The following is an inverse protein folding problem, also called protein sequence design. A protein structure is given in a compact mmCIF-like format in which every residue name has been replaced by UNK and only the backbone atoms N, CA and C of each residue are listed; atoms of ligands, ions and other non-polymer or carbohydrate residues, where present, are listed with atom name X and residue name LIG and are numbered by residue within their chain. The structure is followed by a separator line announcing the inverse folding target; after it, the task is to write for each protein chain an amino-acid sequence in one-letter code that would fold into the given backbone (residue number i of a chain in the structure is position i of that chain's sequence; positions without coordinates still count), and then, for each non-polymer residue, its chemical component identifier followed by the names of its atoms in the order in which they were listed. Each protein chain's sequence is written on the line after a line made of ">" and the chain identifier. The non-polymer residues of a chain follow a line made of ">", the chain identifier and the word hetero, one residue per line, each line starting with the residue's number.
data_IF_098023574655
#
_entry.id   IF_098023574655
#
_cell.length_a   1.000
_cell.length_b   1.000
_cell.length_c   1.000
_cell.angle_alpha   90.00
_cell.angle_beta   90.00
_cell.angle_gamma   90.00
#
_symmetry.space_group_name_H-M   'P 1'
#
loop_
_entity.id
_entity.type
_entity.pdbx_description
1 polymer ?
#
# COMPACT_ATOMS: atom_id res chain seq x y z
N UNK A 1 32.25 -21.35 13.12
CA UNK A 1 31.76 -20.23 12.32
C UNK A 1 30.57 -21.30 11.85
N UNK A 2 29.45 -21.25 11.70
CA UNK A 2 28.56 -21.43 11.05
C UNK A 2 28.46 -20.52 9.91
N UNK A 3 27.80 -20.77 8.60
CA UNK A 3 27.58 -19.80 7.75
C UNK A 3 26.32 -19.97 7.78
N UNK A 4 25.95 -18.23 7.50
CA UNK A 4 24.37 -18.07 7.68
C UNK A 4 23.86 -18.97 6.42
N UNK A 5 22.62 -19.38 7.16
CA UNK A 5 21.77 -20.57 6.01
C UNK A 5 20.96 -19.34 5.04
N UNK A 6 21.29 -19.46 3.99
CA UNK A 6 20.93 -19.13 2.63
C UNK A 6 19.33 -18.91 2.70
N UNK A 7 18.51 -18.31 2.55
CA UNK A 7 16.97 -18.06 2.04
C UNK A 7 16.82 -19.04 1.36
N UNK A 8 15.91 -20.17 1.21
CA UNK A 8 15.71 -20.58 0.12
C UNK A 8 15.23 -19.93 -0.83
N UNK A 9 15.05 -20.56 -2.30
CA UNK A 9 14.14 -19.99 -3.53
C UNK A 9 12.96 -19.71 -3.07
N UNK A 10 11.96 -20.73 -2.28
CA UNK A 10 10.30 -20.72 -2.23
C UNK A 10 10.28 -19.71 -0.88
N UNK A 11 11.03 -19.03 -0.30
CA UNK A 11 10.57 -18.35 0.77
C UNK A 11 10.42 -17.03 0.31
N UNK A 12 11.30 -16.25 -0.95
CA UNK A 12 11.63 -15.03 -1.32
C UNK A 12 9.84 -14.70 -2.09
N UNK A 13 9.60 -16.15 -2.88
CA UNK A 13 8.08 -16.03 -3.77
C UNK A 13 7.07 -15.97 -2.56
N UNK A 14 6.70 -16.43 -1.40
CA UNK A 14 5.82 -16.37 -0.49
C UNK A 14 5.70 -15.12 -0.25
N UNK A 15 6.59 -14.17 0.00
CA UNK A 15 6.83 -13.10 0.70
C UNK A 15 6.22 -11.64 -0.37
N UNK A 16 6.75 -12.30 -1.31
CA UNK A 16 5.85 -11.35 -2.40
C UNK A 16 4.90 -11.65 -2.50
N UNK A 17 4.16 -12.74 -2.47
CA UNK A 17 2.42 -13.34 -2.62
C UNK A 17 2.00 -12.71 -1.69
N UNK A 18 2.83 -12.69 -0.23
CA UNK A 18 2.25 -12.30 0.72
C UNK A 18 1.92 -10.52 0.89
N UNK A 19 3.37 -10.12 -0.07
CA UNK A 19 2.67 -8.29 -0.26
C UNK A 19 1.75 -7.50 -1.22
N UNK A 20 1.95 -9.18 -2.12
CA UNK A 20 0.73 -8.60 -3.18
C UNK A 20 -0.68 -8.72 -2.27
N UNK A 21 -1.12 -9.87 -1.71
CA UNK A 21 -2.22 -10.05 -0.83
C UNK A 21 -2.45 -9.11 0.01
N UNK A 22 -1.68 -8.37 1.06
CA UNK A 22 -1.69 -7.46 1.63
C UNK A 22 -2.07 -5.94 0.59
N UNK A 23 -1.71 -5.48 -0.54
CA UNK A 23 -2.12 -4.72 -1.36
C UNK A 23 -3.35 -5.33 -1.73
N UNK A 24 -3.58 -5.95 -2.10
CA UNK A 24 -5.20 -6.14 -2.59
C UNK A 24 -5.87 -5.77 -1.15
N UNK A 25 -5.41 -6.34 0.02
CA UNK A 25 -6.65 -6.12 0.92
C UNK A 25 -6.88 -4.66 1.28
N UNK A 26 -5.45 -3.55 1.00
CA UNK A 26 -5.55 -2.55 1.32
C UNK A 26 -6.25 -1.71 0.04
N UNK A 27 -6.09 -1.83 -0.73
CA UNK A 27 -6.97 -1.43 -1.95
C UNK A 27 -7.99 -1.79 -1.88
N UNK A 28 -8.99 -2.86 -1.43
CA UNK A 28 -10.17 -3.69 -1.26
C UNK A 28 -10.94 -2.49 -0.11
N UNK A 29 -9.96 -2.38 1.16
CA UNK A 29 -10.54 -2.03 2.51
C UNK A 29 -11.57 -0.60 2.31
N UNK A 30 -10.93 0.41 1.50
CA UNK A 30 -12.19 1.84 0.89
C UNK A 30 -12.96 1.61 0.13
N UNK A 31 -12.94 0.41 -0.56
CA UNK A 31 -14.34 -0.09 -1.40
C UNK A 31 -14.84 -0.22 -0.81
N UNK A 32 -14.95 -1.29 0.14
CA UNK A 32 -15.80 -2.04 0.85
C UNK A 32 -16.34 -1.26 1.76
N UNK A 33 -15.46 0.01 2.59
CA UNK A 33 -16.33 0.95 3.41
C UNK A 33 -17.16 1.53 2.87
N UNK A 34 -17.19 2.47 1.53
CA UNK A 34 -18.40 2.76 1.10
C UNK A 34 -19.48 1.92 1.10
N UNK A 35 -19.18 1.06 0.57
CA UNK A 35 -20.37 0.18 0.11
C UNK A 35 -20.78 -1.01 1.93
N UNK A 36 -20.58 -0.18 2.98
CA UNK A 36 -20.99 -0.94 4.34
C UNK A 36 -20.74 -0.05 5.08
N UNK A 37 -19.62 0.67 5.80
CA UNK A 37 -20.27 1.76 6.72
C UNK A 37 -20.07 3.07 6.21
N UNK A 38 -19.61 3.58 5.09
CA UNK A 38 -19.26 5.42 5.09
C UNK A 38 -18.58 5.80 6.07
N UNK A 39 -17.21 5.06 6.68
CA UNK A 39 -16.51 5.71 7.99
C UNK A 39 -15.57 7.32 7.20
N UNK A 40 -15.12 6.50 6.05
CA UNK A 40 -14.89 7.72 5.30
C UNK A 40 -15.76 8.83 4.82
N UNK A 41 -16.71 9.07 4.67
CA UNK A 41 -17.74 9.58 4.75
C UNK A 41 -17.88 10.78 6.21
N UNK A 42 -18.20 9.75 7.24
CA UNK A 42 -17.93 10.13 8.41
C UNK A 42 -16.59 11.24 8.86
N UNK A 43 -15.54 10.48 8.55
CA UNK A 43 -14.31 11.18 8.85
C UNK A 43 -14.20 12.83 8.16
N UNK A 44 -15.02 12.88 6.70
CA UNK A 44 -14.84 14.13 6.06
C UNK A 44 -16.00 15.16 6.94
N UNK A 45 -16.55 14.21 7.62
CA UNK A 45 -18.19 15.29 7.72
C UNK A 45 -17.43 15.78 9.60
N UNK A 46 -16.74 15.01 9.78
CA UNK A 46 -16.09 15.22 11.03
C UNK A 46 -15.14 16.34 10.83
N UNK A 47 -14.56 16.59 9.71
CA UNK A 47 -13.62 17.95 9.52
C UNK A 47 -14.37 18.60 8.99
N UNK A 48 -15.26 18.68 8.17
CA UNK A 48 -16.30 19.75 7.38
C UNK A 48 -17.43 19.22 7.98
N UNK A 49 -17.84 19.95 9.27
CA UNK A 49 -19.56 19.88 9.75
C UNK A 49 -20.80 20.77 9.03
N UNK A 50 -19.77 21.89 8.33
CA UNK A 50 -20.61 22.45 7.48
C UNK A 50 -20.58 22.48 6.18
N UNK A 51 -20.43 21.29 5.72
CA UNK A 51 -20.28 21.06 4.22
C UNK A 51 -21.65 20.43 3.60
N UNK A 52 -22.34 20.33 2.55
CA UNK A 52 -23.36 19.62 2.09
C UNK A 52 -23.00 18.60 1.73
N UNK A 53 -24.06 17.69 1.60
CA UNK A 53 -23.67 16.13 1.75
C UNK A 53 -23.28 15.77 -0.01
N UNK A 54 -23.39 16.61 -0.92
CA UNK A 54 -22.49 16.61 -2.14
C UNK A 54 -20.93 16.59 -1.94
N UNK A 55 -20.43 17.77 -1.99
CA UNK A 55 -19.23 18.40 -1.21
C UNK A 55 -18.63 16.75 -0.51
N UNK A 56 -19.45 16.53 0.97
CA UNK A 56 -18.57 15.64 1.29
C UNK A 56 -18.47 14.13 0.69
N UNK A 57 -19.25 13.65 -0.43
CA UNK A 57 -19.33 12.49 -1.67
C UNK A 57 -18.01 12.58 -1.82
N UNK A 58 -18.09 13.97 -2.60
CA UNK A 58 -17.12 13.72 -3.69
C UNK A 58 -15.63 13.92 -2.64
N UNK A 59 -15.40 14.29 -1.69
CA UNK A 59 -13.78 14.63 -0.96
C UNK A 59 -13.64 12.88 -0.53
N UNK A 60 -14.49 12.26 -0.03
CA UNK A 60 -14.85 10.91 0.03
C UNK A 60 -14.03 9.87 -1.07
N UNK A 61 -15.00 10.24 -2.22
CA UNK A 61 -14.73 9.47 -3.47
C UNK A 61 -13.54 9.78 -4.35
N UNK A 62 -12.72 11.27 -3.48
CA UNK A 62 -11.37 11.57 -4.16
C UNK A 62 -11.00 11.01 -3.31
N UNK A 63 -10.49 10.42 -1.83
CA UNK A 63 -9.78 9.81 -0.75
C UNK A 63 -10.31 8.65 -1.82
N UNK A 64 -10.71 7.66 -1.94
CA UNK A 64 -11.30 6.54 -2.24
C UNK A 64 -10.54 6.28 -3.63
N UNK A 65 -10.31 6.85 -4.54
CA UNK A 65 -10.21 6.92 -6.07
C UNK A 65 -9.11 6.73 -5.82
N UNK A 66 -8.03 7.85 -4.93
CA UNK A 66 -6.41 7.47 -4.73
C UNK A 66 -6.17 6.61 -4.23
N UNK A 67 -6.78 5.96 -3.07
CA UNK A 67 -6.22 4.35 -2.28
C UNK A 67 -6.54 3.44 -3.71
N UNK A 68 -7.61 3.63 -3.95
CA UNK A 68 -7.73 2.71 -5.33
C UNK A 68 -6.92 2.71 -6.09
N UNK A 69 -6.22 3.88 -6.68
CA UNK A 69 -5.41 3.96 -7.58
C UNK A 69 -3.91 3.54 -7.57
N UNK A 70 -3.86 3.91 -6.11
CA UNK A 70 -2.44 3.43 -5.46
C UNK A 70 -2.56 1.79 -5.59
N UNK A 71 -3.52 1.00 -4.72
CA UNK A 71 -3.59 -0.11 -4.78
C UNK A 71 -3.44 -0.85 -5.91
N UNK A 72 -3.86 -0.18 -7.18
CA UNK A 72 -4.08 -1.09 -8.49
C UNK A 72 -2.23 -0.66 -8.73
N UNK A 73 -2.20 0.30 -8.78
CA UNK A 73 -0.44 0.03 -9.01
C UNK A 73 0.64 -0.60 -8.47
N UNK A 74 0.38 -0.97 -6.81
CA UNK A 74 0.69 -1.84 -6.46
C UNK A 74 1.05 -3.15 -6.48
N UNK A 75 -0.31 -3.29 -6.74
CA UNK A 75 -0.67 -4.59 -7.29
C UNK A 75 0.01 -4.81 -8.73
N UNK A 76 0.46 -4.23 -10.03
CA UNK A 76 0.84 -3.82 -10.80
C UNK A 76 2.34 -4.23 -10.94
N UNK A 77 3.03 -3.61 -9.47
CA UNK A 77 4.56 -3.41 -8.99
C UNK A 77 4.67 -5.33 -8.65
N UNK A 78 3.67 -5.46 -7.72
CA UNK A 78 4.23 -7.31 -7.36
C UNK A 78 4.03 -8.00 -8.31
N UNK A 79 3.06 -7.92 -9.10
CA UNK A 79 3.11 -8.73 -10.08
C UNK A 79 4.40 -8.70 -10.85
N UNK A 80 4.55 -7.43 -11.70
CA UNK A 80 5.87 -7.56 -12.56
C UNK A 80 7.28 -7.95 -11.31
N UNK A 81 7.32 -7.66 -10.31
CA UNK A 81 8.90 -8.23 -9.75
C UNK A 81 8.26 -9.58 -9.65
N UNK A 82 6.82 -10.58 -9.51
CA UNK A 82 7.09 -11.98 -9.16
C UNK A 82 7.29 -12.54 -10.77
N UNK A 83 6.73 -11.64 -11.55
CA UNK A 83 7.24 -12.93 -13.45
C UNK A 83 8.79 -12.35 -13.45
N UNK A 84 9.43 -11.48 -12.75
CA UNK A 84 10.81 -11.23 -13.40
C UNK A 84 11.59 -12.20 -12.24
N UNK A 85 11.25 -12.36 -10.65
CA UNK A 85 11.54 -13.05 -10.04
C UNK A 85 11.43 -14.54 -10.16
N UNK A 86 10.56 -14.99 -11.00
CA UNK A 86 10.52 -16.04 -11.37
C UNK A 86 11.50 -16.48 -13.07
N UNK A 87 11.59 -15.50 -13.65
CA UNK A 87 12.62 -15.24 -14.68
C UNK A 87 14.27 -14.96 -14.25
N UNK A 88 14.65 -15.47 -13.09
CA UNK A 88 15.91 -14.95 -12.85
C UNK A 88 15.92 -13.58 -13.31
N UNK A 89 15.50 -12.53 -13.63
CA UNK A 89 16.11 -11.32 -14.36
C UNK A 89 16.61 -10.32 -13.82
N UNK A 90 17.83 -9.90 -14.16
CA UNK A 90 19.09 -9.10 -13.15
C UNK A 90 18.13 -7.71 -12.76
N UNK A 91 16.99 -7.26 -13.70
CA UNK A 91 16.42 -6.21 -13.44
C UNK A 91 15.42 -6.11 -12.03
N UNK A 92 14.97 -7.24 -11.91
CA UNK A 92 14.48 -7.12 -10.41
C UNK A 92 14.90 -6.69 -8.92
N UNK A 93 16.18 -6.95 -8.94
CA UNK A 93 16.67 -6.32 -7.96
C UNK A 93 16.88 -4.96 -8.09
N UNK A 94 17.38 -3.72 -8.69
CA UNK A 94 16.44 -2.09 -9.03
C UNK A 94 15.48 -1.94 -8.42
N UNK A 95 14.30 -2.57 -9.55
CA UNK A 95 12.99 -2.18 -9.65
C UNK A 95 12.43 -2.87 -8.01
N UNK A 96 12.90 -3.90 -7.44
CA UNK A 96 11.99 -3.79 -6.11
C UNK A 96 12.35 -2.91 -5.29
N UNK A 97 13.70 -2.16 -5.09
CA UNK A 97 14.46 -1.25 -4.96
C UNK A 97 13.80 0.07 -4.90
N UNK A 98 13.15 0.50 -6.16
CA UNK A 98 12.58 1.59 -6.76
C UNK A 98 11.37 1.66 -5.90
N UNK A 99 10.62 0.21 -6.49
CA UNK A 99 8.96 0.52 -5.67
C UNK A 99 8.90 0.27 -4.38
N UNK A 100 9.70 -0.66 -3.41
CA UNK A 100 10.11 -0.08 -2.37
C UNK A 100 9.93 1.48 -1.76
N UNK A 101 10.73 1.91 -2.28
CA UNK A 101 11.29 3.44 -2.30
C UNK A 101 9.86 4.34 -2.16
N UNK A 102 8.96 3.81 -3.41
CA UNK A 102 7.49 4.70 -3.80
C UNK A 102 6.56 4.39 -2.88
N UNK A 103 6.69 2.58 -2.39
CA UNK A 103 5.51 2.50 -1.54
C UNK A 103 5.78 2.41 -0.53
N UNK A 104 7.00 3.26 0.31
CA UNK A 104 7.33 3.66 1.74
C UNK A 104 6.82 5.25 1.64
N UNK A 105 7.09 5.75 0.65
CA UNK A 105 7.22 7.59 0.37
C UNK A 105 5.71 7.70 0.42
N UNK A 106 4.68 6.99 -0.20
CA UNK A 106 3.46 6.53 -0.19
C UNK A 106 3.05 6.65 1.15
N UNK A 107 3.11 5.08 1.56
CA UNK A 107 2.78 4.82 3.61
C UNK A 107 3.06 6.35 4.00
N UNK A 108 4.34 6.91 3.90
CA UNK A 108 4.66 7.84 5.25
C UNK A 108 4.09 9.47 4.60
N UNK A 109 3.92 9.14 3.11
CA UNK A 109 2.43 10.77 2.27
C UNK A 109 1.58 10.04 3.66
N UNK A 110 0.86 9.27 3.35
CA UNK A 110 -0.82 8.35 4.02
C UNK A 110 -0.71 8.74 5.63
N UNK A 111 0.26 8.77 6.12
CA UNK A 111 0.62 8.46 7.89
C UNK A 111 0.52 9.83 8.07
N UNK A 112 1.00 11.08 7.33
CA UNK A 112 1.78 12.37 7.47
C UNK A 112 0.89 13.68 6.86
N UNK A 113 -0.03 13.37 5.68
CA UNK A 113 -0.39 14.22 5.36
C UNK A 113 -1.51 14.97 5.80
N UNK A 114 -1.51 16.25 6.12
CA UNK A 114 -2.25 17.26 6.93
C UNK A 114 -2.82 18.14 5.80
N UNK A 115 -3.94 18.84 6.23
CA UNK A 115 -4.81 19.66 4.89
C UNK A 115 -5.77 20.12 5.10
N UNK A 116 -6.32 21.70 5.45
CA UNK A 116 -7.67 22.38 5.45
C UNK A 116 -7.73 22.22 6.95
N UNK A 117 -9.14 21.21 6.92
CA UNK A 117 -9.29 20.99 8.56
C UNK A 117 -8.83 19.74 8.80
N UNK A 118 -8.62 19.08 8.01
CA UNK A 118 -7.55 17.53 8.23
C UNK A 118 -6.82 17.64 9.64
N UNK A 119 -6.45 17.36 10.78
CA UNK A 119 -5.35 17.00 11.06
C UNK A 119 -4.48 15.62 10.33
N UNK A 120 -5.24 14.88 9.85
CA UNK A 120 -4.91 13.52 8.41
C UNK A 120 -5.88 13.79 7.13
N UNK A 121 -5.29 13.75 6.26
CA UNK A 121 -6.68 13.75 5.21
C UNK A 121 -7.13 12.31 5.44
N UNK A 122 -5.68 11.47 5.17
CA UNK A 122 -6.38 9.93 5.41
C UNK A 122 -7.01 9.54 6.62
N UNK A 123 -7.54 8.83 7.36
CA UNK A 123 -8.31 8.14 8.18
C UNK A 123 -7.23 7.53 8.78
N UNK A 124 -6.75 7.57 9.92
CA UNK A 124 -5.40 6.37 10.10
C UNK A 124 -5.58 4.76 10.10
N UNK A 125 -6.44 4.48 10.49
CA UNK A 125 -7.08 3.09 9.60
C UNK A 125 -6.70 2.71 8.51
N UNK A 126 -6.78 3.24 7.13
CA UNK A 126 -6.87 3.36 5.96
C UNK A 126 -4.91 3.51 5.96
N UNK A 127 -4.05 4.47 6.60
CA UNK A 127 -3.27 4.76 6.66
C UNK A 127 -2.50 3.77 7.16
N UNK A 128 -2.90 2.97 8.57
CA UNK A 128 -2.11 1.87 8.92
C UNK A 128 -2.15 0.78 7.55
N UNK A 129 -3.35 -0.03 7.35
CA UNK A 129 -3.57 -0.59 6.30
C UNK A 129 -2.96 -0.55 4.92
N UNK A 130 -2.30 1.11 4.11
CA UNK A 130 -1.42 1.04 3.12
C UNK A 130 -0.10 0.95 3.35
N UNK A 131 0.40 1.05 4.85
CA UNK A 131 1.55 0.61 5.14
C UNK A 131 2.11 -0.63 5.04
N UNK A 132 0.98 -1.33 5.58
CA UNK A 132 1.54 -3.13 5.32
C UNK A 132 2.08 -3.49 4.41
N UNK A 133 1.89 -3.27 3.03
CA UNK A 133 2.48 -3.82 1.94
C UNK A 133 4.00 -3.43 1.58
N UNK A 134 3.71 -2.09 2.24
CA UNK A 134 5.72 -1.46 2.48
C UNK A 134 6.22 -2.22 3.65
N UNK A 135 6.27 -2.55 4.66
CA UNK A 135 6.69 -3.69 5.17
C UNK A 135 6.94 -5.29 4.75
N UNK A 136 5.70 -5.33 4.05
CA UNK A 136 6.31 -6.62 3.08
C UNK A 136 7.27 -6.67 1.67
N UNK A 137 7.30 -5.25 1.25
CA UNK A 137 7.98 -5.04 0.34
C UNK A 137 9.73 -4.53 1.00
N UNK A 138 10.04 -4.21 2.22
CA UNK A 138 11.18 -4.09 3.05
C UNK A 138 11.90 -6.04 2.98
N UNK A 139 11.08 -6.12 3.71
CA UNK A 139 11.09 -7.80 3.71
C UNK A 139 12.05 -8.31 2.36
N UNK A 140 11.09 -8.57 1.40
CA UNK A 140 11.24 -8.93 0.02
C UNK A 140 12.77 -8.24 -0.79
N UNK A 141 12.68 -6.98 -0.55
CA UNK A 141 14.12 -6.47 -0.67
C UNK A 141 15.27 -7.23 0.07
N UNK A 142 15.09 -7.07 1.39
CA UNK A 142 16.06 -8.07 1.89
C UNK A 142 16.43 -9.22 2.20
N UNK A 143 15.33 -9.85 1.64
CA UNK A 143 15.77 -11.27 0.78
C UNK A 143 16.06 -11.70 -0.38
N UNK A 144 16.03 -10.62 -1.35
CA UNK A 144 16.58 -10.83 -2.54
C UNK A 144 18.15 -10.33 -2.76
N UNK A 145 18.56 -9.23 -1.69
CA UNK A 145 19.73 -8.71 -2.03
C UNK A 145 20.68 -10.16 -1.13
N UNK A 146 20.01 -10.75 -0.01
CA UNK A 146 21.00 -11.88 0.65
C UNK A 146 21.10 -13.01 -0.85
N UNK A 147 20.36 -13.28 -1.62
CA UNK A 147 21.18 -13.80 -2.82
C UNK A 147 21.73 -13.08 -4.34
#
# INVERSE_FOLDING_TARGET
>A
MSAPATPKPDNAIRVLHLGLALTVVAAAAPLIDVATADSLGDHVRSAYPTWPDDLISADRNAIVGYLAAIGVLGIGGWLWTIVGARKHARWVRPVSVIMFALGASVALLNLSLSGGAYTNVIPPLFSALGALPALAGLAAVALLRKR
#
